data_IF_885733040609
#
_entry.id   IF_885733040609
#
_cell.length_a   1.000
_cell.length_b   1.000
_cell.length_c   1.000
_cell.angle_alpha   90.00
_cell.angle_beta   90.00
_cell.angle_gamma   90.00
#
_symmetry.space_group_name_H-M   'P 1'
#
loop_
_entity.id
_entity.type
_entity.pdbx_description
1 polymer ?
#
# COMPACT_ATOMS: atom_id res chain seq x y z
N UNK A 1 -18.60 -20.90 -9.59
CA UNK A 1 -19.08 -20.38 -7.98
C UNK A 1 -17.58 -19.45 -7.62
N UNK A 2 -17.73 -18.54 -7.56
CA UNK A 2 -16.66 -17.21 -7.30
C UNK A 2 -17.25 -16.93 -6.13
N UNK A 3 -16.40 -17.89 -5.28
CA UNK A 3 -16.04 -17.52 -4.15
C UNK A 3 -15.83 -15.95 -3.67
N UNK A 4 -16.77 -14.70 -3.11
CA UNK A 4 -16.61 -13.61 -3.01
C UNK A 4 -15.51 -13.61 -2.02
N UNK A 5 -13.77 -13.58 -2.28
CA UNK A 5 -13.26 -12.92 -0.97
C UNK A 5 -13.62 -11.76 -0.05
N UNK A 6 -13.22 -11.47 0.54
CA UNK A 6 -13.76 -10.14 1.44
C UNK A 6 -12.43 -9.59 1.09
N UNK A 7 -12.76 -8.19 0.24
CA UNK A 7 -12.31 -6.97 0.02
C UNK A 7 -11.14 -7.02 1.67
N UNK A 8 -11.49 -6.92 2.79
CA UNK A 8 -10.81 -6.68 4.28
C UNK A 8 -9.21 -7.88 3.99
N UNK A 9 -9.57 -9.26 3.45
CA UNK A 9 -8.77 -10.36 3.39
C UNK A 9 -7.56 -9.75 2.57
N UNK A 10 -7.62 -9.09 1.27
CA UNK A 10 -7.12 -8.20 0.62
C UNK A 10 -6.22 -7.52 0.76
N UNK A 11 -6.80 -6.50 1.46
CA UNK A 11 -6.14 -5.63 2.15
C UNK A 11 -4.99 -5.98 2.59
N UNK A 12 -5.17 -6.81 3.89
CA UNK A 12 -4.54 -7.52 5.07
C UNK A 12 -3.35 -8.62 4.18
N UNK A 13 -3.70 -8.93 3.21
CA UNK A 13 -2.82 -9.52 2.24
C UNK A 13 -1.90 -8.60 1.90
N UNK A 14 -2.19 -7.64 1.23
CA UNK A 14 -1.40 -6.68 0.73
C UNK A 14 -0.42 -5.67 1.68
N UNK A 15 -0.85 -5.86 2.66
CA UNK A 15 -0.27 -5.64 4.23
C UNK A 15 1.38 -6.40 4.44
N UNK A 16 0.82 -7.91 4.01
CA UNK A 16 1.57 -9.11 4.54
C UNK A 16 2.22 -9.07 3.57
N UNK A 17 2.89 -8.53 2.33
CA UNK A 17 3.34 -9.02 0.88
C UNK A 17 5.27 -9.04 1.19
N UNK A 18 5.24 -7.51 2.02
CA UNK A 18 7.05 -7.49 2.13
C UNK A 18 7.32 -8.30 2.77
N UNK A 19 7.09 -9.42 3.85
CA UNK A 19 7.58 -10.42 4.61
C UNK A 19 7.53 -11.83 3.76
N UNK A 20 5.96 -11.83 2.98
CA UNK A 20 6.00 -13.04 2.50
C UNK A 20 6.77 -13.02 1.02
N UNK A 21 7.32 -11.62 0.73
CA UNK A 21 7.85 -11.83 -0.80
C UNK A 21 9.09 -12.15 -0.59
N UNK A 22 10.10 -11.91 0.97
CA UNK A 22 11.34 -12.47 1.51
C UNK A 22 11.32 -13.79 2.05
N UNK A 23 10.12 -14.21 2.21
CA UNK A 23 10.32 -15.74 2.16
C UNK A 23 10.30 -16.24 1.21
N UNK A 24 9.36 -15.90 0.31
CA UNK A 24 9.49 -16.34 -1.03
C UNK A 24 11.08 -16.25 -1.63
N UNK A 25 11.61 -15.55 -2.05
CA UNK A 25 12.95 -15.22 -2.23
C UNK A 25 13.78 -15.88 -1.95
N UNK A 26 14.03 -16.34 -0.41
CA UNK A 26 15.01 -17.24 0.22
C UNK A 26 14.30 -18.90 -0.53
N UNK A 27 13.53 -19.00 -0.72
CA UNK A 27 13.29 -20.42 -0.87
C UNK A 27 13.66 -20.54 -2.36
N UNK A 28 12.85 -19.84 -2.97
CA UNK A 28 13.38 -19.60 -4.81
C UNK A 28 15.33 -20.03 -4.66
N UNK A 29 15.72 -19.11 -3.88
CA UNK A 29 17.49 -19.03 -4.04
C UNK A 29 17.90 -20.74 -3.40
N UNK A 30 17.31 -20.87 -2.72
CA UNK A 30 17.70 -22.71 -2.03
C UNK A 30 17.12 -23.60 -2.54
N UNK A 31 15.97 -23.51 -3.24
CA UNK A 31 15.87 -24.40 -4.21
C UNK A 31 16.15 -24.78 -5.65
N UNK A 32 16.72 -26.18 -6.30
CA UNK A 32 17.40 -26.49 -7.65
C UNK A 32 16.02 -26.73 -8.67
N UNK A 33 14.77 -25.63 -8.44
CA UNK A 33 14.01 -25.91 -9.45
C UNK A 33 14.41 -24.90 -10.59
N UNK A 34 14.23 -26.06 -11.79
CA UNK A 34 14.28 -24.94 -13.43
C UNK A 34 13.63 -24.19 -13.30
N UNK A 35 12.62 -23.68 -12.82
CA UNK A 35 11.74 -22.01 -12.91
C UNK A 35 11.93 -21.52 -11.98
N UNK A 36 13.70 -21.33 -10.91
CA UNK A 36 13.88 -20.18 -10.26
C UNK A 36 13.74 -18.87 -10.45
N UNK A 37 14.19 -18.88 -11.61
CA UNK A 37 13.94 -17.24 -12.27
C UNK A 37 12.65 -16.05 -12.40
N UNK A 38 11.40 -17.49 -12.59
CA UNK A 38 10.36 -16.63 -12.10
C UNK A 38 9.73 -16.44 -10.84
N UNK A 39 10.42 -17.38 -10.02
CA UNK A 39 9.73 -17.60 -8.79
C UNK A 39 10.46 -16.36 -7.84
N UNK A 40 11.75 -15.88 -8.21
CA UNK A 40 12.55 -14.53 -7.99
C UNK A 40 12.11 -13.47 -8.90
N UNK A 41 11.56 -13.35 -10.05
CA UNK A 41 10.65 -12.33 -10.58
C UNK A 41 9.35 -12.16 -9.66
N UNK A 42 8.50 -13.17 -9.28
CA UNK A 42 7.03 -12.79 -8.21
C UNK A 42 7.58 -12.37 -6.77
N UNK A 43 9.22 -12.96 -6.61
CA UNK A 43 9.23 -12.39 -5.09
C UNK A 43 9.73 -11.27 -5.49
N UNK A 44 10.51 -10.29 -6.24
CA UNK A 44 10.86 -9.29 -6.19
C UNK A 44 9.75 -8.43 -6.37
N UNK A 45 8.93 -8.41 -7.32
CA UNK A 45 8.05 -7.75 -7.51
C UNK A 45 7.31 -8.11 -6.10
N UNK A 46 6.96 -8.90 -5.28
CA UNK A 46 6.35 -9.10 -3.97
C UNK A 46 6.81 -8.11 -3.27
N UNK A 47 8.12 -7.57 -2.72
CA UNK A 47 9.10 -6.81 -2.22
C UNK A 47 8.55 -5.52 -2.48
N UNK A 48 8.54 -5.36 -3.89
CA UNK A 48 8.37 -4.37 -4.04
C UNK A 48 7.27 -3.17 -3.69
N UNK A 49 5.62 -4.50 -4.27
CA UNK A 49 4.45 -4.00 -3.78
C UNK A 49 4.37 -3.86 -2.39
N UNK A 50 4.80 -4.98 -1.46
CA UNK A 50 4.98 -4.96 0.05
C UNK A 50 5.87 -3.82 0.76
N UNK A 51 6.63 -2.98 -0.08
CA UNK A 51 7.21 -2.01 0.41
C UNK A 51 6.08 -0.75 0.26
N UNK A 52 5.76 -0.60 -1.04
CA UNK A 52 4.74 0.34 -1.32
C UNK A 52 3.20 0.50 -0.42
N UNK A 53 2.93 -0.99 0.38
CA UNK A 53 1.85 -1.32 1.11
C UNK A 53 2.18 -0.59 2.41
N UNK A 54 3.24 -0.88 2.79
CA UNK A 54 3.89 -0.51 4.25
C UNK A 54 3.41 0.86 3.95
N UNK A 55 4.37 1.71 2.97
CA UNK A 55 4.33 2.96 3.05
C UNK A 55 2.45 3.71 2.91
N UNK A 56 1.86 2.78 2.51
CA UNK A 56 0.15 3.06 2.17
C UNK A 56 0.30 3.30 3.61
N UNK A 57 0.40 2.08 4.36
CA UNK A 57 -0.02 1.60 5.40
C UNK A 57 0.57 2.67 6.85
N UNK A 58 1.83 3.09 6.50
CA UNK A 58 2.26 4.27 7.29
C UNK A 58 1.17 5.94 7.67
N UNK A 59 1.07 5.90 5.81
CA UNK A 59 0.43 6.98 5.46
C UNK A 59 -1.20 7.08 6.37
N UNK A 60 -1.94 5.75 5.89
CA UNK A 60 -3.45 5.54 7.02
C UNK A 60 -2.86 5.91 8.21
N UNK A 61 -1.86 5.25 8.97
CA UNK A 61 -1.45 5.51 10.28
C UNK A 61 -1.44 6.97 10.82
N UNK A 62 -0.75 7.55 9.98
CA UNK A 62 -0.82 9.04 9.83
C UNK A 62 -1.68 10.30 9.81
N UNK A 63 -2.62 9.69 8.92
CA UNK A 63 -4.04 10.51 8.57
C UNK A 63 -4.91 10.20 9.83
N UNK A 64 -4.91 9.03 10.56
CA UNK A 64 -5.75 8.29 11.49
C UNK A 64 -5.38 9.36 12.66
N UNK A 65 -3.76 9.76 13.02
CA UNK A 65 -3.28 10.14 14.07
C UNK A 65 -4.05 11.40 14.12
N UNK A 66 -4.09 12.25 13.00
CA UNK A 66 -3.97 13.67 12.56
C UNK A 66 -5.86 13.97 12.41
N UNK A 67 -6.53 13.28 12.09
CA UNK A 67 -7.87 12.89 10.98
C UNK A 67 -8.66 12.87 12.72
N UNK A 68 -9.09 11.26 13.43
CA UNK A 68 -9.73 11.17 14.14
C UNK A 68 -9.00 11.58 15.29
N UNK A 69 -7.84 11.77 15.84
CA UNK A 69 -7.10 12.03 17.16
C UNK A 69 -6.53 13.64 16.64
N UNK A 70 -6.79 14.26 16.19
CA UNK A 70 -6.56 15.78 15.93
C UNK A 70 -5.96 16.06 17.36
N UNK A 71 -7.33 16.66 17.63
CA UNK A 71 -7.18 17.40 19.24
C UNK A 71 -6.22 16.31 20.31
N UNK A 72 -5.55 15.72 20.46
CA UNK A 72 -4.78 14.76 21.23
C UNK A 72 -3.21 14.99 20.24
N UNK A 73 -3.23 14.86 19.12
CA UNK A 73 -1.95 15.06 18.62
C UNK A 73 -1.08 16.52 18.36
N UNK A 74 -2.45 17.64 18.38
CA UNK A 74 -2.63 19.25 18.24
C UNK A 74 -2.74 19.43 19.48
N UNK A 75 -2.19 20.34 20.39
CA UNK A 75 -3.89 21.12 21.27
C UNK A 75 -3.48 22.36 21.36
N UNK A 76 -3.02 23.17 19.94
CA UNK A 76 -3.22 24.29 19.72
C UNK A 76 -1.73 25.06 20.04
N UNK A 77 -1.74 26.41 19.85
CA UNK A 77 -3.25 27.06 19.67
C UNK A 77 -3.40 27.11 17.81
N UNK A 78 -5.00 26.82 18.17
CA UNK A 78 -5.58 26.87 16.88
C UNK A 78 -6.07 28.31 16.45
N UNK A 79 -5.19 29.23 16.20
CA UNK A 79 -5.66 30.59 15.65
C UNK A 79 -5.22 30.78 14.20
N UNK A 80 -4.70 29.87 14.09
CA UNK A 80 -4.39 29.75 12.60
C UNK A 80 -4.90 27.90 12.13
N UNK A 81 -5.40 27.61 12.28
CA UNK A 81 -6.18 26.05 11.86
C UNK A 81 -7.46 25.84 11.09
N UNK A 82 -7.31 25.47 9.82
CA UNK A 82 -8.38 25.42 9.09
C UNK A 82 -9.47 24.73 9.60
N UNK A 83 -10.59 25.50 9.36
CA UNK A 83 -11.88 25.01 10.35
C UNK A 83 -12.39 26.29 11.75
N UNK A 84 -11.28 27.02 11.66
CA UNK A 84 -11.49 28.67 12.72
C UNK A 84 -10.74 28.25 14.18
N UNK A 85 -10.99 29.25 14.98
CA UNK A 85 -9.70 29.23 16.54
C UNK A 85 -10.61 28.32 17.17
N UNK A 86 -11.29 27.15 16.93
CA UNK A 86 -11.99 25.95 17.87
C UNK A 86 -11.31 24.94 17.52
N UNK A 87 -10.72 24.43 18.51
CA UNK A 87 -10.48 22.97 18.34
C UNK A 87 -11.50 21.85 17.75
N UNK A 88 -12.51 21.99 18.03
CA UNK A 88 -14.15 21.24 17.34
C UNK A 88 -14.00 21.74 15.75
N UNK A 89 -13.83 23.01 15.06
CA UNK A 89 -13.74 23.07 13.71
C UNK A 89 -12.65 22.87 13.51
N UNK A 90 -11.49 22.95 13.78
CA UNK A 90 -10.53 22.29 13.28
C UNK A 90 -10.22 20.59 13.55
N UNK A 91 -10.74 20.15 14.47
CA UNK A 91 -11.33 18.32 14.43
C UNK A 91 -11.67 18.11 12.89
N UNK A 92 -13.28 18.56 12.72
CA UNK A 92 -14.39 18.14 12.08
C UNK A 92 -13.24 18.42 10.22
N UNK A 93 -12.43 19.38 10.39
CA UNK A 93 -12.09 19.71 9.10
C UNK A 93 -10.81 18.65 8.87
N UNK A 94 -9.94 18.01 9.60
CA UNK A 94 -9.00 17.02 9.49
C UNK A 94 -9.77 16.09 9.69
N UNK A 95 -10.72 16.23 10.52
CA UNK A 95 -10.81 14.34 10.01
C UNK A 95 -12.40 13.92 8.49
N UNK A 96 -12.52 14.97 8.00
CA UNK A 96 -13.59 14.71 7.35
C UNK A 96 -12.43 14.67 5.98
N UNK A 97 -11.30 15.68 5.85
CA UNK A 97 -10.24 15.80 4.70
C UNK A 97 -9.65 13.97 5.31
N UNK A 98 -9.52 13.54 6.15
CA UNK A 98 -8.69 12.29 5.80
C UNK A 98 -9.78 11.00 5.61
N UNK A 99 -11.20 11.32 5.47
CA UNK A 99 -11.63 9.97 5.36
C UNK A 99 -11.28 9.71 3.12
N UNK A 100 -11.68 10.89 2.43
CA UNK A 100 -10.81 10.05 1.09
C UNK A 100 -9.44 10.01 1.08
N UNK A 101 -8.45 10.09 1.93
CA UNK A 101 -7.03 9.69 1.70
C UNK A 101 -7.11 8.53 2.55
N UNK A 102 -8.12 8.09 3.55
CA UNK A 102 -7.77 6.57 3.72
C UNK A 102 -8.85 6.05 2.86
N UNK A 103 -9.94 6.07 2.30
CA UNK A 103 -10.55 5.19 1.19
C UNK A 103 -9.54 5.46 -0.34
N UNK A 104 -8.85 6.19 -0.33
CA UNK A 104 -7.91 6.23 -1.63
C UNK A 104 -6.99 5.19 -1.18
N UNK A 105 -6.19 4.93 -0.24
CA UNK A 105 -5.02 3.91 0.19
C UNK A 105 -5.81 2.58 0.68
N UNK A 106 -6.55 2.72 1.05
CA UNK A 106 -7.58 1.13 1.18
C UNK A 106 -7.85 0.32 -0.49
N UNK A 107 -7.94 1.48 -1.44
CA UNK A 107 -8.36 0.91 -2.18
C UNK A 107 -6.98 0.61 -2.98
N UNK A 108 -5.80 1.68 -2.79
CA UNK A 108 -4.55 1.11 -3.46
C UNK A 108 -4.57 -0.25 -2.71
N UNK A 109 -4.52 -0.80 -1.65
CA UNK A 109 -3.89 -1.30 -1.13
C UNK A 109 -4.60 -2.80 -1.31
N UNK A 110 -6.18 -2.53 -2.23
CA UNK A 110 -6.69 -3.47 -2.78
C UNK A 110 -6.10 -3.86 -4.34
N UNK A 111 -5.74 -2.82 -4.62
CA UNK A 111 -5.53 -2.84 -6.09
C UNK A 111 -3.55 -4.11 -6.36
N UNK A 112 -2.83 -3.39 -5.26
CA UNK A 112 -1.93 -4.41 -5.02
C UNK A 112 -1.65 -5.72 -4.84
N UNK A 113 -3.15 -6.09 -3.87
CA UNK A 113 -2.95 -7.40 -3.49
C UNK A 113 -3.67 -8.31 -4.91
N UNK A 114 -4.33 -7.28 -5.67
CA UNK A 114 -5.07 -7.62 -7.18
C UNK A 114 -3.48 -8.01 -8.35
N UNK A 115 -2.80 -6.88 -8.00
CA UNK A 115 -1.43 -6.68 -8.99
C UNK A 115 -0.79 -8.39 -8.68
N UNK A 116 -0.74 -8.32 -7.29
CA UNK A 116 0.46 -9.99 -6.64
C UNK A 116 -0.15 -10.80 -7.04
N UNK A 117 -1.25 -11.01 -7.73
CA UNK A 117 -2.11 -12.05 -7.83
C UNK A 117 -2.04 -12.70 -9.53
N UNK A 118 -1.86 -11.46 -10.32
CA UNK A 118 -1.73 -11.56 -11.55
C UNK A 118 -0.08 -11.93 -12.17
N UNK A 119 0.31 -11.27 -11.25
CA UNK A 119 2.13 -11.29 -11.28
C UNK A 119 2.11 -13.06 -10.77
N UNK A 120 1.85 -13.77 -9.81
CA UNK A 120 2.22 -14.75 -9.50
C UNK A 120 0.90 -15.46 -10.65
N UNK A 121 0.25 -15.22 -10.99
CA UNK A 121 -0.60 -16.16 -12.04
C UNK A 121 0.10 -16.28 -13.57
N UNK A 122 1.16 -15.28 -14.03
CA UNK A 122 1.93 -15.29 -14.97
C UNK A 122 3.37 -15.86 -14.64
N UNK A 123 3.66 -15.28 -13.44
CA UNK A 123 5.13 -16.15 -13.36
C UNK A 123 5.46 -17.30 -12.63
N UNK A 124 4.67 -17.86 -11.95
CA UNK A 124 4.19 -19.14 -10.88
C UNK A 124 3.45 -20.12 -11.71
N UNK A 125 2.58 -19.83 -12.39
CA UNK A 125 1.27 -20.46 -12.68
C UNK A 125 1.42 -20.49 -14.53
N UNK A 126 2.47 -19.74 -14.87
CA UNK A 126 2.84 -19.63 -16.40
C UNK A 126 1.20 -19.56 -17.43
N UNK A 127 0.53 -18.58 -16.37
CA UNK A 127 -0.29 -18.10 -17.40
C UNK A 127 0.09 -17.05 -18.71
N UNK A 128 -0.49 -16.78 -19.51
CA UNK A 128 -0.25 -15.78 -20.23
C UNK A 128 -0.95 -14.65 -20.39
N UNK A 129 -1.70 -14.20 -19.58
CA UNK A 129 -2.67 -13.25 -18.54
C UNK A 129 -1.78 -12.49 -17.96
N UNK A 130 -2.20 -11.10 -17.62
CA UNK A 130 -1.24 -10.10 -16.72
C UNK A 130 -0.37 -9.74 -16.83
N UNK A 131 0.28 -9.39 -18.17
CA UNK A 131 1.39 -8.72 -18.77
C UNK A 131 1.44 -7.74 -18.27
N UNK A 132 -0.08 -6.68 -18.20
CA UNK A 132 0.43 -5.31 -17.94
C UNK A 132 0.74 -5.21 -16.51
N UNK A 133 0.14 -6.11 -15.74
CA UNK A 133 0.69 -6.18 -14.17
C UNK A 133 1.59 -5.84 -13.35
N UNK A 134 2.98 -5.97 -14.90
CA UNK A 134 4.23 -5.91 -14.71
C UNK A 134 4.26 -4.36 -14.89
N UNK A 135 3.97 -3.82 -15.74
CA UNK A 135 4.32 -2.30 -15.81
C UNK A 135 3.49 -1.55 -14.99
N UNK A 136 2.63 -2.10 -14.30
CA UNK A 136 1.10 -1.40 -12.81
C UNK A 136 2.24 -1.48 -12.21
N UNK A 137 3.02 -2.22 -11.88
CA UNK A 137 3.51 -2.63 -10.72
C UNK A 137 4.54 -1.70 -10.77
N UNK A 138 5.50 -1.34 -11.71
CA UNK A 138 6.61 -0.70 -11.92
C UNK A 138 6.17 0.49 -11.60
N UNK A 139 5.26 1.41 -11.87
CA UNK A 139 4.65 2.79 -12.53
C UNK A 139 4.32 2.92 -10.85
N UNK A 140 3.48 2.02 -10.08
CA UNK A 140 3.16 1.89 -8.82
C UNK A 140 4.03 2.84 -7.80
N UNK A 141 5.26 1.12 -7.87
CA UNK A 141 6.24 1.50 -7.05
C UNK A 141 7.22 2.55 -7.34
N UNK A 142 7.18 3.27 -8.77
CA UNK A 142 7.57 4.94 -9.41
C UNK A 142 7.17 5.64 -8.52
N UNK A 143 5.57 5.83 -8.76
CA UNK A 143 4.35 7.09 -7.98
C UNK A 143 5.10 6.46 -6.38
N UNK A 144 5.49 5.74 -6.18
CA UNK A 144 5.52 5.77 -4.28
C UNK A 144 7.49 6.30 -3.84
N UNK A 145 8.24 6.09 -5.20
CA UNK A 145 9.32 6.70 -4.31
C UNK A 145 9.23 8.43 -4.83
N UNK A 146 8.40 8.67 -5.96
CA UNK A 146 8.18 10.61 -6.29
C UNK A 146 7.58 10.46 -4.91
N UNK A 147 6.78 9.69 -4.54
CA UNK A 147 5.84 10.25 -2.97
C UNK A 147 6.53 10.55 -1.94
N UNK A 148 7.23 9.51 -1.21
CA UNK A 148 8.37 9.67 -0.91
C UNK A 148 9.27 10.98 -0.45
N UNK A 149 9.96 10.76 -1.73
CA UNK A 149 10.95 12.01 -2.12
C UNK A 149 9.80 13.45 -2.17
N UNK A 150 8.98 13.60 -2.27
CA UNK A 150 8.05 14.70 -2.35
C UNK A 150 8.00 15.02 -0.86
N UNK A 151 7.47 13.91 -0.06
CA UNK A 151 7.02 14.25 1.40
C UNK A 151 8.47 14.89 2.06
N UNK A 152 9.30 14.00 2.05
CA UNK A 152 10.42 14.32 2.97
C UNK A 152 11.00 15.76 2.28
N UNK A 153 11.08 16.31 1.09
CA UNK A 153 11.28 17.57 0.81
C UNK A 153 10.00 18.55 1.25
N UNK A 154 9.08 17.96 1.01
CA UNK A 154 7.82 18.78 1.92
C UNK A 154 7.31 19.80 0.19
N UNK A 155 7.55 19.12 -0.84
CA UNK A 155 6.87 20.11 -2.26
C UNK A 155 5.86 20.18 -2.70
#
# INVERSE_FOLDING_TARGET
>A
MTSIRPVATDILRAAALLPVGVVRSRTALTGRDPHRLRGLLHAGTGILLGTVSLILVGVELQVIARGAFYGFVDQGPYGHSWGGPTLAGAWLVHFLASLPVVAGALGLLWLIAHLDDRLGARFVRGERTGAWALPAALLLSAGAVVFVIAWIHQL
#
